data_IF_043926771623
#
_entry.id   IF_043926771623
#
_cell.length_a   1.000
_cell.length_b   1.000
_cell.length_c   1.000
_cell.angle_alpha   90.00
_cell.angle_beta   90.00
_cell.angle_gamma   90.00
#
_symmetry.space_group_name_H-M   'P 1'
#
loop_
_entity.id
_entity.type
_entity.pdbx_description
1 polymer ?
#
# COMPACT_ATOMS: atom_id res chain seq x y z
N UNK A 1 -6.39 -78.67 -44.00
CA UNK A 1 -6.75 -79.78 -43.50
C UNK A 1 -7.67 -78.88 -42.20
N UNK A 2 -9.00 -78.55 -42.62
CA UNK A 2 -9.82 -78.31 -41.25
C UNK A 2 -10.04 -79.88 -39.67
N UNK A 3 -10.73 -79.48 -38.73
CA UNK A 3 -11.98 -79.37 -38.95
C UNK A 3 -12.33 -78.40 -37.50
N UNK A 4 -13.80 -77.75 -37.27
CA UNK A 4 -15.13 -78.00 -37.37
C UNK A 4 -15.90 -77.60 -36.44
N UNK A 5 -17.33 -77.17 -35.93
CA UNK A 5 -18.13 -76.37 -35.35
C UNK A 5 -17.93 -76.16 -33.79
N UNK A 6 -18.97 -75.22 -33.94
CA UNK A 6 -19.79 -74.47 -33.04
C UNK A 6 -20.84 -73.90 -33.02
N UNK A 7 -22.18 -73.81 -33.37
CA UNK A 7 -23.21 -72.72 -33.10
C UNK A 7 -23.19 -72.20 -31.45
N UNK A 8 -23.61 -71.37 -31.15
CA UNK A 8 -24.57 -71.10 -29.92
C UNK A 8 -25.54 -69.27 -30.46
N UNK A 9 -26.64 -69.31 -30.48
CA UNK A 9 -27.59 -68.16 -30.23
C UNK A 9 -27.88 -68.08 -29.06
N UNK A 10 -27.57 -67.29 -27.99
CA UNK A 10 -29.06 -66.47 -26.85
C UNK A 10 -28.84 -65.08 -26.92
N UNK A 11 -29.96 -64.45 -27.29
CA UNK A 11 -30.41 -62.93 -26.80
C UNK A 11 -30.30 -62.94 -25.04
N UNK A 12 -29.85 -62.09 -24.26
CA UNK A 12 -30.67 -61.90 -23.01
C UNK A 12 -30.52 -60.62 -22.53
N UNK A 13 -31.54 -59.66 -22.39
CA UNK A 13 -31.40 -58.30 -21.84
C UNK A 13 -30.76 -57.88 -20.91
N UNK A 14 -31.14 -56.36 -20.95
CA UNK A 14 -31.01 -55.62 -19.54
C UNK A 14 -29.46 -55.29 -18.84
N UNK A 15 -29.53 -53.84 -19.06
CA UNK A 15 -29.19 -52.99 -17.95
C UNK A 15 -29.33 -51.19 -18.37
N UNK A 16 -30.35 -50.66 -17.83
CA UNK A 16 -30.26 -49.26 -16.75
C UNK A 16 -29.50 -48.70 -17.38
N UNK A 17 -30.05 -47.43 -18.40
CA UNK A 17 -29.34 -46.04 -18.86
C UNK A 17 -29.77 -45.23 -17.52
N UNK A 18 -28.05 -44.91 -16.64
CA UNK A 18 -28.60 -44.02 -15.91
C UNK A 18 -28.69 -42.16 -16.34
N UNK A 19 -29.57 -41.38 -15.99
CA UNK A 19 -29.08 -39.91 -15.65
C UNK A 19 -28.25 -39.53 -16.29
N UNK A 20 -29.24 -38.25 -17.15
CA UNK A 20 -28.61 -37.17 -17.36
C UNK A 20 -27.70 -36.07 -16.47
N UNK A 21 -26.40 -36.65 -16.80
CA UNK A 21 -25.00 -35.73 -15.92
C UNK A 21 -25.14 -34.42 -16.96
N UNK A 22 -25.69 -33.15 -16.31
CA UNK A 22 -25.56 -32.11 -16.77
C UNK A 22 -23.97 -31.78 -16.60
N UNK A 23 -23.06 -31.50 -17.97
CA UNK A 23 -21.99 -30.98 -17.75
C UNK A 23 -22.07 -29.66 -17.31
N UNK A 24 -21.22 -30.25 -16.29
CA UNK A 24 -21.12 -29.15 -14.93
C UNK A 24 -20.27 -27.98 -16.53
N UNK A 25 -20.38 -26.40 -16.68
CA UNK A 25 -19.63 -25.51 -16.85
C UNK A 25 -18.63 -25.60 -16.43
N UNK A 26 -16.85 -25.28 -16.97
CA UNK A 26 -16.04 -24.86 -16.46
C UNK A 26 -16.13 -23.09 -15.63
N UNK A 27 -16.20 -23.53 -14.07
CA UNK A 27 -16.26 -22.18 -13.94
C UNK A 27 -14.98 -21.37 -14.31
N UNK A 28 -14.58 -20.26 -14.52
CA UNK A 28 -13.26 -19.88 -15.21
C UNK A 28 -12.59 -19.45 -13.18
N UNK A 29 -11.88 -20.45 -13.52
CA UNK A 29 -10.84 -19.93 -12.34
C UNK A 29 -10.26 -18.65 -12.57
N UNK A 30 -10.70 -17.78 -11.57
CA UNK A 30 -10.00 -16.35 -11.54
C UNK A 30 -8.88 -16.39 -11.47
N UNK A 31 -7.80 -16.98 -12.03
CA UNK A 31 -6.33 -16.99 -12.31
C UNK A 31 -5.89 -15.48 -11.18
N UNK A 32 -6.01 -15.23 -9.98
CA UNK A 32 -5.35 -14.14 -9.37
C UNK A 32 -4.00 -14.07 -9.31
N UNK A 33 -3.46 -13.56 -10.68
CA UNK A 33 -2.45 -13.23 -10.92
C UNK A 33 -1.74 -12.81 -10.17
N UNK A 34 -1.24 -13.54 -8.49
CA UNK A 34 -0.29 -13.29 -7.76
C UNK A 34 0.49 -12.50 -8.34
N UNK A 35 0.60 -11.43 -8.48
CA UNK A 35 1.82 -10.35 -8.64
C UNK A 35 3.14 -10.80 -7.45
N UNK A 36 3.91 -11.39 -7.68
CA UNK A 36 4.81 -12.21 -6.72
C UNK A 36 6.14 -11.62 -6.80
N UNK A 37 6.48 -10.21 -6.06
CA UNK A 37 7.01 -9.47 -6.22
C UNK A 37 8.28 -9.82 -4.97
N UNK A 38 9.31 -10.71 -5.66
CA UNK A 38 10.09 -11.33 -4.58
C UNK A 38 11.06 -10.51 -3.38
N UNK A 39 11.21 -8.76 -4.24
CA UNK A 39 11.69 -7.96 -3.32
C UNK A 39 11.04 -7.21 -2.29
N UNK A 40 9.42 -7.61 -1.98
CA UNK A 40 8.44 -6.72 -1.07
C UNK A 40 7.58 -7.57 -0.54
N UNK A 41 6.88 -7.76 0.55
CA UNK A 41 5.59 -8.46 0.94
C UNK A 41 5.20 -7.25 2.22
N UNK A 42 3.69 -7.30 2.09
CA UNK A 42 3.04 -8.17 0.56
C UNK A 42 3.05 -7.60 -0.73
N UNK A 43 2.69 -8.50 -1.62
CA UNK A 43 3.11 -7.96 -2.96
C UNK A 43 2.43 -6.63 -3.54
N UNK A 44 0.69 -6.05 -2.89
CA UNK A 44 0.19 -5.36 -3.50
C UNK A 44 0.45 -3.80 -3.02
N UNK A 45 2.05 -3.81 -2.43
CA UNK A 45 2.59 -2.66 -2.22
C UNK A 45 3.71 -2.61 -3.62
N UNK A 46 4.50 -3.45 -3.92
CA UNK A 46 5.00 -3.27 -5.37
C UNK A 46 4.26 -2.17 -6.78
N UNK A 47 3.30 -2.41 -6.19
CA UNK A 47 2.77 -1.43 -7.32
C UNK A 47 1.96 -0.28 -6.81
N UNK A 48 2.32 0.05 -5.38
CA UNK A 48 1.76 1.10 -5.15
C UNK A 48 2.75 2.64 -5.42
N UNK A 49 1.40 3.43 -6.13
CA UNK A 49 2.01 4.88 -6.75
C UNK A 49 2.82 5.36 -5.78
N UNK A 50 4.30 5.72 -5.99
CA UNK A 50 4.89 6.86 -4.71
C UNK A 50 4.34 8.33 -5.04
N UNK A 51 4.65 9.53 -4.26
CA UNK A 51 4.78 10.66 -4.53
C UNK A 51 3.35 10.82 -4.79
N UNK A 52 2.13 10.65 -4.53
CA UNK A 52 0.95 10.80 -4.84
C UNK A 52 0.20 11.15 -3.59
N UNK A 53 -1.28 11.96 -3.48
CA UNK A 53 -2.12 12.28 -2.89
C UNK A 53 -3.52 11.08 -2.90
N UNK A 54 -3.55 10.72 -4.42
CA UNK A 54 -4.53 10.04 -5.12
C UNK A 54 -5.40 8.77 -4.20
N UNK A 55 -6.26 8.18 -4.71
CA UNK A 55 -6.76 6.67 -3.41
C UNK A 55 -5.90 5.39 -4.39
N UNK A 56 -6.04 4.75 -3.99
CA UNK A 56 -5.07 3.60 -4.02
C UNK A 56 -5.44 2.71 -3.13
N UNK A 57 -5.25 1.19 -3.59
CA UNK A 57 -4.78 0.40 -2.45
C UNK A 57 -4.40 -0.23 -1.44
N UNK A 58 -3.26 0.78 -1.19
CA UNK A 58 -2.42 0.31 -0.08
C UNK A 58 -2.69 1.52 1.09
N UNK A 59 -3.85 3.13 0.44
CA UNK A 59 -4.31 3.69 1.17
C UNK A 59 -4.87 3.10 2.72
N UNK A 60 -4.51 3.59 3.92
CA UNK A 60 -5.24 2.62 5.20
C UNK A 60 -6.23 3.26 5.29
N UNK A 61 -7.67 2.75 5.62
CA UNK A 61 -9.07 3.46 6.17
C UNK A 61 -8.76 4.44 7.29
N UNK A 62 -9.28 5.49 7.43
CA UNK A 62 -9.75 6.42 8.47
C UNK A 62 -10.83 5.32 9.08
N UNK A 63 -10.75 5.58 10.38
CA UNK A 63 -11.91 5.23 11.74
C UNK A 63 -12.47 5.97 11.75
N UNK A 64 -13.23 6.60 11.17
CA UNK A 64 -14.36 7.65 11.70
C UNK A 64 -13.68 9.37 11.26
N UNK A 65 -14.28 10.17 12.06
CA UNK A 65 -14.32 11.60 12.28
C UNK A 65 -13.02 12.30 12.62
N UNK A 66 -12.69 11.28 13.87
CA UNK A 66 -11.88 12.12 14.82
C UNK A 66 -10.15 12.48 14.65
N UNK A 67 -9.38 13.06 15.00
CA UNK A 67 -8.37 13.25 15.04
C UNK A 67 -7.37 11.92 14.64
N UNK A 68 -6.67 11.69 13.82
CA UNK A 68 -6.02 10.25 13.44
C UNK A 68 -5.07 10.34 12.04
N UNK A 69 -4.11 9.82 12.43
CA UNK A 69 -3.24 9.42 11.22
C UNK A 69 -3.35 8.01 11.14
N UNK A 70 -3.35 7.25 10.15
CA UNK A 70 -3.38 5.72 10.22
C UNK A 70 -1.76 5.20 8.59
N UNK A 71 -0.72 4.27 9.03
CA UNK A 71 0.12 4.25 7.94
C UNK A 71 -0.16 2.67 7.61
N UNK A 72 0.14 2.46 6.34
CA UNK A 72 0.24 1.41 5.94
C UNK A 72 1.51 0.76 5.00
N UNK A 73 2.21 0.04 5.39
CA UNK A 73 3.53 -0.13 4.75
C UNK A 73 3.88 -2.00 4.52
N UNK A 74 4.80 -2.14 3.48
CA UNK A 74 5.26 -3.48 3.71
C UNK A 74 5.77 -4.11 5.03
N UNK A 75 5.57 -5.51 5.22
CA UNK A 75 6.09 -5.93 6.26
C UNK A 75 7.61 -6.71 6.17
N UNK A 76 8.18 -6.83 4.75
CA UNK A 76 9.16 -6.98 4.63
C UNK A 76 9.99 -6.48 2.90
N UNK A 77 11.08 -6.10 3.09
CA UNK A 77 11.46 -5.22 1.66
C UNK A 77 13.03 -5.63 1.29
N UNK A 78 12.91 -5.98 0.39
CA UNK A 78 15.05 -5.82 -0.41
C UNK A 78 14.85 -4.59 -0.81
N UNK A 79 16.79 -4.00 -1.14
CA UNK A 79 16.74 -3.90 -1.98
C UNK A 79 16.55 -4.35 -3.78
N UNK A 80 16.00 -3.36 -4.77
CA UNK A 80 16.21 -4.52 -5.73
C UNK A 80 17.51 -4.94 -6.35
N UNK A 81 17.21 -5.45 -7.42
CA UNK A 81 18.10 -5.31 -8.25
C UNK A 81 19.37 -4.17 -8.96
N UNK A 82 18.70 -2.94 -9.12
CA UNK A 82 19.64 -1.93 -9.07
C UNK A 82 20.23 -1.84 -8.12
N UNK A 83 19.96 -2.06 -6.83
CA UNK A 83 20.74 -1.92 -5.50
C UNK A 83 19.35 -0.66 -5.19
N UNK A 84 18.42 -0.29 -5.36
CA UNK A 84 17.98 0.89 -4.44
C UNK A 84 16.85 0.17 -3.65
N UNK A 85 16.75 0.36 -2.22
CA UNK A 85 15.91 0.36 -1.60
C UNK A 85 14.76 1.12 -1.38
N UNK A 86 13.57 0.89 -1.81
CA UNK A 86 12.34 1.39 -1.89
C UNK A 86 11.37 0.79 -0.82
N UNK A 87 10.95 1.72 0.37
CA UNK A 87 9.74 1.54 1.09
C UNK A 87 8.49 2.17 0.93
N UNK A 88 7.33 1.22 -0.15
CA UNK A 88 6.29 2.07 -0.15
C UNK A 88 5.63 2.27 1.17
N UNK A 89 5.38 3.93 1.95
CA UNK A 89 4.69 4.14 2.57
C UNK A 89 3.58 4.53 2.58
N UNK A 90 1.87 4.27 3.08
CA UNK A 90 1.25 4.89 2.92
C UNK A 90 0.38 5.26 3.89
N UNK A 91 -0.87 7.00 3.62
CA UNK A 91 -0.90 6.73 5.03
C UNK A 91 -2.22 8.15 4.36
N UNK A 92 -3.34 7.99 5.73
CA UNK A 92 -4.52 8.50 5.54
C UNK A 92 -4.73 9.23 7.19
N UNK A 93 -5.25 9.77 7.56
CA UNK A 93 -5.52 10.66 8.37
C UNK A 93 -6.76 11.89 8.23
N UNK A 94 -7.00 12.60 9.43
CA UNK A 94 -7.37 13.65 9.91
C UNK A 94 -6.45 14.30 10.84
N UNK A 95 -5.71 15.52 10.39
CA UNK A 95 -4.88 16.00 11.22
C UNK A 95 -5.84 17.61 11.92
N UNK A 96 -5.39 17.58 12.85
CA UNK A 96 -5.71 19.41 13.39
C UNK A 96 -4.77 20.20 12.84
N UNK A 97 -4.80 21.35 12.65
CA UNK A 97 -4.61 22.28 12.07
C UNK A 97 -4.42 23.41 13.24
N UNK A 98 -2.68 23.99 13.04
CA UNK A 98 -2.28 24.23 13.77
C UNK A 98 -1.60 25.75 13.36
N UNK A 99 -1.83 27.11 13.89
CA UNK A 99 -1.29 28.00 13.54
C UNK A 99 0.83 27.80 13.42
N UNK A 100 1.22 27.04 13.77
CA UNK A 100 2.20 26.48 13.73
C UNK A 100 2.60 25.14 12.75
N UNK A 101 2.00 24.96 11.85
CA UNK A 101 1.89 23.69 11.40
C UNK A 101 3.13 23.07 10.79
N UNK A 102 3.87 22.02 11.04
CA UNK A 102 4.72 21.59 10.94
C UNK A 102 4.52 20.23 10.10
N UNK A 103 5.78 20.12 8.97
CA UNK A 103 5.43 19.05 8.00
C UNK A 103 4.88 17.89 9.05
N UNK A 104 4.38 16.44 8.47
CA UNK A 104 4.32 15.50 8.57
C UNK A 104 5.94 14.74 8.84
N UNK A 105 6.38 14.15 10.06
CA UNK A 105 8.09 13.46 9.82
C UNK A 105 7.63 11.78 9.94
N UNK A 106 8.17 11.10 9.39
CA UNK A 106 8.75 9.91 9.32
C UNK A 106 9.69 10.11 10.37
N UNK A 107 9.20 8.79 11.54
CA UNK A 107 10.03 8.36 12.75
C UNK A 107 10.73 6.64 12.47
N UNK A 108 11.69 6.18 11.81
CA UNK A 108 12.16 5.18 11.82
C UNK A 108 12.92 4.65 12.93
N UNK A 109 12.97 3.89 13.59
CA UNK A 109 13.67 3.53 14.84
C UNK A 109 14.01 2.10 14.38
N UNK A 110 15.68 1.78 14.40
CA UNK A 110 15.92 0.50 14.17
C UNK A 110 16.00 -0.15 15.62
N UNK A 111 15.04 -1.46 15.89
CA UNK A 111 14.35 -2.10 16.71
C UNK A 111 15.80 -2.75 17.68
N UNK A 112 17.06 -2.88 16.90
CA UNK A 112 18.01 -3.38 17.39
C UNK A 112 19.07 -2.05 18.07
N UNK A 113 19.86 -1.42 17.46
CA UNK A 113 20.72 -0.73 17.48
C UNK A 113 20.16 0.28 18.00
N UNK A 114 18.66 1.25 18.33
CA UNK A 114 17.84 2.07 18.39
C UNK A 114 18.16 3.50 17.88
N UNK A 115 18.98 3.26 17.02
CA UNK A 115 19.27 4.49 15.92
C UNK A 115 17.68 4.94 15.29
N UNK A 116 17.79 6.60 15.49
CA UNK A 116 16.70 7.17 14.74
C UNK A 116 16.76 7.64 13.54
N UNK A 117 15.77 7.56 12.78
CA UNK A 117 15.85 8.31 11.18
C UNK A 117 14.35 9.18 11.24
N UNK A 118 14.75 10.51 11.19
CA UNK A 118 13.49 11.28 10.95
C UNK A 118 13.71 11.67 9.49
N UNK A 119 12.42 11.98 8.38
CA UNK A 119 12.31 12.71 7.70
C UNK A 119 11.43 13.09 7.36
N UNK A 120 10.92 14.28 6.83
CA UNK A 120 9.43 14.84 5.97
C UNK A 120 8.82 13.65 5.08
N UNK A 121 7.72 13.47 5.82
CA UNK A 121 7.15 12.45 5.33
C UNK A 121 6.19 12.42 3.81
N UNK A 122 5.73 13.60 4.25
CA UNK A 122 5.08 14.48 2.75
C UNK A 122 5.03 15.80 3.04
N UNK A 123 5.56 16.49 1.69
CA UNK A 123 4.94 18.49 1.82
C UNK A 123 4.20 18.24 0.35
N UNK A 124 3.20 18.95 0.78
CA UNK A 124 2.28 19.74 -0.10
C UNK A 124 2.66 20.97 -1.02
N UNK A 125 3.04 20.34 -2.28
CA UNK A 125 3.30 21.59 -3.15
C UNK A 125 2.02 22.13 -3.50
N UNK A 126 1.30 22.81 -3.54
CA UNK A 126 0.08 23.36 -4.57
C UNK A 126 0.25 23.20 -6.25
N UNK A 127 0.15 22.72 -6.79
CA UNK A 127 0.20 22.71 -8.53
C UNK A 127 -0.09 24.10 -9.11
N UNK A 128 1.15 24.73 -9.23
CA UNK A 128 1.10 25.84 -10.17
C UNK A 128 0.42 25.10 -11.57
N UNK A 129 -1.20 26.34 -12.15
CA UNK A 129 -1.59 26.09 -12.90
C UNK A 129 -0.90 26.92 -14.10
N UNK A 130 -0.77 26.85 -14.81
CA UNK A 130 -0.57 27.52 -16.66
C UNK A 130 -1.19 28.53 -16.62
N UNK A 131 -0.79 29.56 -16.54
CA UNK A 131 -1.79 31.27 -17.27
C UNK A 131 -2.36 31.42 -15.82
N UNK A 132 -2.44 31.21 -14.93
CA UNK A 132 -2.81 31.60 -13.38
C UNK A 132 -1.50 31.80 -12.99
N UNK A 133 -1.00 33.45 -12.83
CA UNK A 133 -0.31 34.56 -12.49
C UNK A 133 -1.29 34.55 -11.07
N UNK A 134 -0.55 34.50 -10.04
CA UNK A 134 -1.11 34.63 -8.67
C UNK A 134 -0.96 36.37 -8.67
N UNK A 135 -1.44 36.67 -8.50
CA UNK A 135 -1.81 38.60 -7.90
C UNK A 135 -0.44 38.37 -6.63
N UNK A 136 0.61 38.94 -6.79
CA UNK A 136 1.73 38.61 -6.01
C UNK A 136 1.63 40.45 -4.83
N UNK A 137 0.37 41.30 -5.24
CA UNK A 137 0.01 41.61 -4.55
C UNK A 137 -0.09 41.93 -3.40
N UNK A 138 1.24 42.61 -2.20
CA UNK A 138 0.90 42.28 -0.83
C UNK A 138 -0.59 42.24 -0.28
N UNK A 139 -1.54 43.47 -0.98
CA UNK A 139 -2.90 43.65 -0.36
C UNK A 139 -3.70 42.02 -0.64
N UNK A 140 -3.12 41.39 -2.10
CA UNK A 140 -4.08 40.37 -2.05
C UNK A 140 -4.02 39.08 -1.60
N UNK A 141 -2.82 38.93 -0.72
CA UNK A 141 -2.52 37.66 0.18
C UNK A 141 -3.64 38.41 1.43
N UNK A 142 -4.47 36.63 1.77
CA UNK A 142 -5.33 36.94 3.39
C UNK A 142 -3.99 37.45 3.91
N UNK A 143 -4.70 37.84 5.02
CA UNK A 143 -3.62 38.51 6.17
C UNK A 143 -3.25 37.50 6.72
N UNK A 144 -1.87 37.33 6.61
CA UNK A 144 -0.69 36.44 7.43
C UNK A 144 -1.43 36.53 9.22
N UNK A 145 -1.60 35.06 9.52
CA UNK A 145 -1.78 35.50 11.53
C UNK A 145 -3.26 35.74 12.02
N UNK A 146 -4.17 35.53 10.89
CA UNK A 146 -5.45 35.48 11.67
C UNK A 146 -5.62 33.96 12.08
N UNK A 147 -5.99 34.12 13.25
CA UNK A 147 -5.93 32.84 14.45
C UNK A 147 -6.92 31.91 13.87
N UNK A 148 -6.58 31.03 13.25
CA UNK A 148 -7.21 29.31 13.06
C UNK A 148 -8.38 28.82 14.77
N UNK A 149 -9.21 29.39 14.89
CA UNK A 149 -10.03 28.29 15.33
C UNK A 149 -9.45 27.25 15.98
N UNK A 150 -9.42 26.39 17.21
CA UNK A 150 -9.36 25.90 17.90
C UNK A 150 -10.82 24.42 17.28
N UNK A 151 -10.37 23.49 16.69
CA UNK A 151 -11.07 22.17 16.23
C UNK A 151 -11.35 21.98 14.17
N UNK A 152 -10.63 22.75 14.10
CA UNK A 152 -10.28 22.47 12.58
C UNK A 152 -9.23 21.57 12.21
N UNK A 153 -9.99 20.45 11.35
CA UNK A 153 -8.79 19.86 10.96
C UNK A 153 -8.87 19.50 9.62
N UNK A 154 -8.36 18.85 8.85
CA UNK A 154 -8.30 18.85 7.37
C UNK A 154 -7.67 16.88 7.53
N UNK A 155 -8.47 16.23 6.30
CA UNK A 155 -8.18 15.34 5.78
C UNK A 155 -6.72 15.10 5.14
N UNK A 156 -5.52 14.17 5.34
CA UNK A 156 -4.85 14.11 4.65
C UNK A 156 -5.09 12.57 4.37
N UNK A 157 -4.54 12.61 3.01
CA UNK A 157 -3.74 11.46 2.04
C UNK A 157 -2.56 11.17 1.74
N UNK A 158 -1.71 10.33 1.68
CA UNK A 158 -0.38 10.30 0.36
C UNK A 158 -0.03 9.24 0.65
N UNK A 159 0.97 8.65 -0.35
CA UNK A 159 2.05 7.51 -0.46
C UNK A 159 3.68 7.93 -0.38
N UNK A 160 4.51 7.58 -0.13
CA UNK A 160 5.69 7.82 -0.16
C UNK A 160 6.77 7.35 -0.06
N UNK A 161 8.30 6.93 -0.63
CA UNK A 161 9.24 6.58 -0.41
C UNK A 161 9.75 6.51 1.09
N UNK A 162 9.74 5.98 2.10
CA UNK A 162 10.42 5.76 3.66
C UNK A 162 12.19 6.34 3.07
N UNK A 163 12.23 5.06 2.50
CA UNK A 163 13.97 5.04 2.54
C UNK A 163 14.49 6.51 1.70
N UNK A 164 13.23 7.05 0.52
CA UNK A 164 14.11 7.98 0.21
C UNK A 164 14.20 9.21 1.76
N UNK A 165 13.12 9.24 1.48
CA UNK A 165 12.32 10.67 3.05
C UNK A 165 13.26 10.53 4.52
N UNK A 166 14.14 9.43 5.10
CA UNK A 166 14.67 9.64 6.00
C UNK A 166 16.15 9.06 5.33
N UNK A 167 16.69 8.59 4.58
CA UNK A 167 18.10 7.89 4.00
C UNK A 167 17.87 6.96 4.73
N UNK A 168 17.08 5.82 4.67
CA UNK A 168 17.52 4.61 5.53
C UNK A 168 18.66 3.70 4.64
N UNK A 169 19.63 2.81 5.93
CA UNK A 169 20.56 2.19 5.41
C UNK A 169 20.10 0.81 4.55
N UNK A 170 20.38 0.66 3.64
CA UNK A 170 20.42 -0.87 3.26
C UNK A 170 20.49 -2.46 3.87
N UNK A 171 21.25 -1.99 4.52
CA UNK A 171 21.93 -3.21 5.60
C UNK A 171 20.57 -3.61 6.35
N UNK A 172 20.80 -4.91 6.36
CA UNK A 172 19.25 -5.79 7.35
C UNK A 172 19.29 -5.42 8.29
N UNK A 173 18.26 -5.06 8.80
CA UNK A 173 17.55 -4.49 10.07
C UNK A 173 15.80 -4.82 9.85
N UNK A 174 15.60 -4.26 11.28
CA UNK A 174 13.81 -4.79 11.79
C UNK A 174 13.33 -3.09 12.01
N UNK A 175 12.39 -2.14 11.68
CA UNK A 175 12.60 -1.05 11.97
C UNK A 175 10.64 -0.90 12.12
N UNK A 176 10.54 0.20 13.13
CA UNK A 176 9.64 0.54 14.20
C UNK A 176 9.21 2.12 13.44
N UNK A 177 8.21 2.06 12.32
CA UNK A 177 8.12 3.29 11.56
C UNK A 177 6.37 3.97 12.18
N UNK A 178 6.53 5.36 12.02
CA UNK A 178 5.22 5.65 13.01
C UNK A 178 5.65 7.44 11.92
N UNK A 179 4.31 8.10 11.72
CA UNK A 179 4.98 9.46 11.48
C UNK A 179 3.58 10.62 12.84
N UNK A 180 4.72 11.07 12.75
CA UNK A 180 4.24 12.55 13.71
C UNK A 180 3.42 13.73 13.16
N UNK A 181 2.92 14.28 13.10
CA UNK A 181 2.04 15.93 12.33
C UNK A 181 1.17 16.57 13.33
N UNK A 182 1.49 17.50 14.20
CA UNK A 182 0.49 18.76 14.95
C UNK A 182 -0.08 17.90 16.37
N UNK A 183 0.73 16.86 16.67
CA UNK A 183 0.45 16.59 18.19
C UNK A 183 -0.42 14.97 17.82
N UNK A 184 -0.94 14.96 16.40
CA UNK A 184 -1.42 13.12 16.18
C UNK A 184 0.02 12.37 15.83
N UNK A 185 0.18 11.28 16.50
CA UNK A 185 0.98 10.18 16.09
C UNK A 185 -0.09 9.15 15.27
N UNK A 186 0.67 8.03 14.45
CA UNK A 186 0.07 7.36 13.65
C UNK A 186 0.38 6.10 14.34
N UNK A 187 -0.33 5.08 13.93
CA UNK A 187 -0.21 3.87 14.16
C UNK A 187 1.27 3.51 13.60
N UNK A 188 2.19 2.33 14.46
CA UNK A 188 3.28 1.85 14.51
C UNK A 188 3.47 0.83 13.58
N UNK A 189 4.10 0.58 12.47
CA UNK A 189 4.33 -0.33 11.52
C UNK A 189 5.65 -0.88 11.81
N UNK A 190 5.71 -2.41 11.30
CA UNK A 190 7.26 -3.00 11.84
C UNK A 190 7.36 -3.48 10.20
N UNK A 191 8.98 -3.00 9.98
CA UNK A 191 9.40 -2.83 8.38
C UNK A 191 10.47 -3.82 8.58
N UNK A 192 11.09 -4.90 7.99
CA UNK A 192 11.94 -6.08 8.06
C UNK A 192 12.69 -5.15 6.70
N UNK A 193 13.73 -4.74 6.62
CA UNK A 193 14.92 -4.70 5.62
C UNK A 193 15.87 -6.03 5.82
N UNK A 194 15.87 -6.89 4.43
CA UNK A 194 16.56 -7.93 4.37
C UNK A 194 17.58 -7.79 3.06
N UNK A 195 18.43 -8.53 3.50
CA UNK A 195 19.78 -8.22 2.57
C UNK A 195 19.62 -8.36 0.87
N UNK A 196 20.37 -7.59 0.29
CA UNK A 196 19.85 -8.04 -1.27
C UNK A 196 20.10 -9.27 -1.69
N UNK A 197 19.75 -9.93 -2.76
CA UNK A 197 19.72 -10.88 -3.30
C UNK A 197 21.53 -11.33 -4.45
#
# INVERSE_FOLDING_TARGET
MAPALALLLAAAMALAAPGAATAARPTPHTQKTTMNTDWIDPPSFATAPIGTVRDHACIPPNHGSDDQLNIAAPARVRPQASGALVIPVCAQGIIPVSQNQKLPRFVAINTQTKAVYEGVAYEYKPRKRPGMEVDEIPSSRPPKGIPISPGISVGTQFSTDLAAQVQLPKDPAVYEVYIESNGVRSNTVKIEVQAAK
#
